data_IF_873868187928
#
_entry.id   IF_873868187928
#
_cell.length_a   1.000
_cell.length_b   1.000
_cell.length_c   1.000
_cell.angle_alpha   90.00
_cell.angle_beta   90.00
_cell.angle_gamma   90.00
#
_symmetry.space_group_name_H-M   'P 1'
#
loop_
_entity.id
_entity.type
_entity.pdbx_description
1 polymer ?
#
# COMPACT_ATOMS: atom_id res chain seq x y z
N UNK A 1 -3.24 -19.99 5.71
CA UNK A 1 -4.11 -18.69 5.13
C UNK A 1 -3.44 -18.15 4.26
N UNK A 2 -4.07 -18.04 2.73
CA UNK A 2 -3.71 -17.75 1.51
C UNK A 2 -3.37 -16.34 1.24
N UNK A 3 -2.53 -15.68 0.62
CA UNK A 3 -2.63 -14.40 0.05
C UNK A 3 -2.94 -14.65 -1.64
N UNK A 4 -4.17 -14.29 -1.94
CA UNK A 4 -4.96 -13.23 -1.36
C UNK A 4 -5.73 -13.53 -0.79
N UNK A 5 -6.15 -12.33 0.39
CA UNK A 5 -6.99 -12.90 1.58
C UNK A 5 -9.01 -12.90 1.35
N UNK A 6 -8.66 -11.89 0.08
CA UNK A 6 -10.31 -10.80 -0.09
C UNK A 6 -10.52 -10.80 -1.46
N UNK A 7 -11.66 -11.24 -2.07
CA UNK A 7 -12.46 -10.54 -3.26
C UNK A 7 -13.38 -9.32 -3.05
N UNK A 8 -12.65 -8.16 -3.47
CA UNK A 8 -13.95 -7.03 -3.58
C UNK A 8 -14.64 -6.71 -4.47
N UNK A 9 -15.50 -5.59 -4.59
CA UNK A 9 -16.03 -5.31 -5.88
C UNK A 9 -16.33 -3.66 -5.88
N UNK A 10 -15.59 -2.30 -6.14
CA UNK A 10 -15.49 -1.13 -6.09
C UNK A 10 -17.17 -0.50 -6.34
N UNK A 11 -18.02 -0.45 -5.46
CA UNK A 11 -19.55 0.27 -5.58
C UNK A 11 -19.87 1.57 -5.29
N UNK A 12 -20.75 1.52 -5.12
CA UNK A 12 -21.39 2.90 -4.30
C UNK A 12 -20.73 4.36 -4.74
N UNK A 13 -20.16 5.22 -4.23
CA UNK A 13 -19.37 6.23 -4.56
C UNK A 13 -17.85 6.41 -4.78
N UNK A 14 -17.51 5.09 -5.07
CA UNK A 14 -16.12 4.63 -5.07
C UNK A 14 -15.30 4.27 -3.91
N UNK A 15 -14.30 4.56 -3.78
CA UNK A 15 -12.75 4.09 -2.50
C UNK A 15 -11.47 4.49 -2.68
N UNK A 16 -11.32 5.42 -1.56
CA UNK A 16 -9.76 6.28 -1.80
C UNK A 16 -9.54 6.67 -3.06
N UNK A 17 -10.60 7.52 -3.77
CA UNK A 17 -10.21 8.37 -5.27
C UNK A 17 -10.37 7.62 -6.42
N UNK A 18 -10.69 6.03 -6.45
CA UNK A 18 -11.27 4.97 -7.49
C UNK A 18 -12.65 5.89 -7.67
N UNK A 19 -13.14 6.00 -8.83
CA UNK A 19 -14.52 5.91 -9.01
C UNK A 19 -15.15 4.76 -9.22
N UNK A 20 -16.45 4.20 -8.69
CA UNK A 20 -17.05 2.64 -8.68
C UNK A 20 -17.34 2.91 -10.44
N UNK A 21 -16.76 1.86 -11.08
CA UNK A 21 -16.68 1.47 -12.54
C UNK A 21 -16.98 -0.17 -12.23
N UNK A 22 -17.31 -0.70 -10.86
CA UNK A 22 -17.73 -2.24 -10.70
C UNK A 22 -16.37 -3.07 -10.94
N UNK A 23 -15.03 -2.98 -11.10
CA UNK A 23 -14.03 -2.96 -10.81
C UNK A 23 -14.12 -4.34 -9.65
N UNK A 24 -13.58 -5.32 -9.89
CA UNK A 24 -13.57 -6.07 -9.20
C UNK A 24 -11.60 -6.52 -8.86
N UNK A 25 -11.46 -6.37 -7.19
CA UNK A 25 -9.86 -6.47 -7.14
C UNK A 25 -9.82 -7.51 -5.91
N UNK A 26 -8.76 -8.23 -5.99
CA UNK A 26 -7.89 -9.28 -5.03
C UNK A 26 -7.41 -8.18 -4.13
N UNK A 27 -7.68 -8.48 -2.48
CA UNK A 27 -7.41 -7.62 -1.69
C UNK A 27 -6.14 -8.55 -0.76
N UNK A 28 -5.26 -7.93 -0.40
CA UNK A 28 -3.86 -8.29 0.32
C UNK A 28 -3.77 -7.43 1.84
N UNK A 29 -4.16 -7.92 2.54
CA UNK A 29 -4.23 -7.69 4.19
C UNK A 29 -3.49 -8.93 4.94
N UNK A 30 -2.40 -8.10 5.78
CA UNK A 30 -2.22 -8.84 6.98
C UNK A 30 -3.13 -8.05 8.29
N UNK A 31 -3.22 -8.65 9.27
CA UNK A 31 -4.07 -7.98 10.66
C UNK A 31 -3.60 -8.65 11.90
N UNK A 32 -3.01 -7.73 13.00
CA UNK A 32 -2.13 -8.35 14.22
C UNK A 32 -3.50 -7.65 15.16
N UNK A 33 -3.53 -8.29 16.10
CA UNK A 33 -4.94 -8.54 17.18
C UNK A 33 -3.98 -8.36 18.51
N UNK A 34 -3.59 -7.93 19.56
CA UNK A 34 -3.46 -7.40 20.91
C UNK A 34 -4.28 -7.38 21.46
N UNK A 35 -4.64 -8.83 22.32
CA UNK A 35 -5.61 -8.90 23.04
C UNK A 35 -5.44 -8.63 24.77
N UNK A 36 -6.62 -8.13 25.34
CA UNK A 36 -6.21 -7.69 26.77
C UNK A 36 -7.42 -7.96 27.78
N UNK A 37 -7.74 -8.77 28.41
CA UNK A 37 -8.88 -8.86 29.41
C UNK A 37 -10.09 -9.33 28.70
N UNK A 38 -9.38 -10.47 27.76
CA UNK A 38 -10.64 -11.22 26.70
C UNK A 38 -10.99 -9.99 25.82
N UNK A 39 -10.71 -8.76 26.02
CA UNK A 39 -10.88 -7.55 24.22
C UNK A 39 -9.97 -7.44 23.18
N UNK A 40 -10.29 -6.53 21.91
CA UNK A 40 -9.43 -6.36 21.37
C UNK A 40 -8.98 -4.82 21.73
N UNK A 41 -7.58 -5.07 22.18
CA UNK A 41 -6.84 -3.44 22.78
C UNK A 41 -6.56 -2.52 21.57
N UNK A 42 -5.39 -3.68 20.49
CA UNK A 42 -5.35 -3.05 19.64
C UNK A 42 -5.30 -4.06 18.52
N UNK A 43 -5.14 -3.07 17.16
CA UNK A 43 -5.56 -3.87 15.75
C UNK A 43 -4.75 -3.04 14.51
N UNK A 44 -3.56 -3.83 14.51
CA UNK A 44 -2.58 -3.25 13.42
C UNK A 44 -2.75 -4.04 11.98
N UNK A 45 -3.16 -3.09 11.34
CA UNK A 45 -4.04 -3.94 9.97
C UNK A 45 -2.51 -3.05 8.66
N UNK A 46 -1.93 -4.18 8.09
CA UNK A 46 -1.39 -3.59 7.13
C UNK A 46 -2.31 -4.25 5.73
N UNK A 47 -2.69 -2.93 4.75
CA UNK A 47 -3.46 -2.98 3.07
C UNK A 47 -2.45 -2.88 1.76
N UNK A 48 -2.51 -3.68 1.25
CA UNK A 48 -1.83 -3.50 0.00
C UNK A 48 -2.38 -2.89 -0.68
N UNK A 49 -2.13 -1.04 -0.63
CA UNK A 49 -2.81 0.06 -1.26
C UNK A 49 -2.21 0.37 -3.14
N UNK A 50 -0.62 -0.59 -3.03
CA UNK A 50 0.12 -0.19 -4.41
C UNK A 50 -0.57 -1.47 -5.33
N UNK A 51 -1.01 -2.45 -4.72
CA UNK A 51 -1.12 -3.82 -5.31
C UNK A 51 -2.61 -2.91 -6.07
N UNK A 52 -3.94 -3.31 -4.87
CA UNK A 52 -4.85 -2.37 -4.95
C UNK A 52 -4.72 -1.57 -6.77
N UNK A 53 -4.36 -0.60 -6.39
CA UNK A 53 -3.84 0.92 -7.13
C UNK A 53 -3.61 0.04 -8.65
N UNK A 54 -2.87 -1.00 -8.93
CA UNK A 54 -2.22 -1.11 -9.82
C UNK A 54 -3.06 -2.31 -10.95
N UNK A 55 -3.92 -3.27 -9.62
CA UNK A 55 -5.28 -3.41 -10.12
C UNK A 55 -6.47 -2.88 -10.96
N UNK A 56 -6.27 -1.63 -10.82
CA UNK A 56 -7.28 -0.97 -11.56
C UNK A 56 -6.87 0.05 -12.26
N UNK A 57 -5.19 -0.05 -12.92
CA UNK A 57 -4.64 0.93 -13.54
C UNK A 57 -3.90 1.58 -13.37
N UNK A 58 -3.85 2.68 -11.83
CA UNK A 58 -3.27 3.15 -11.17
C UNK A 58 -2.09 3.07 -10.74
N UNK A 59 -0.43 3.12 -11.79
CA UNK A 59 0.67 2.60 -11.31
C UNK A 59 1.45 3.92 -10.87
N UNK A 60 1.04 3.73 -9.29
CA UNK A 60 1.73 4.81 -8.45
C UNK A 60 2.97 4.78 -8.48
N UNK A 61 3.99 4.17 -8.94
CA UNK A 61 5.37 3.84 -8.48
C UNK A 61 5.74 4.67 -9.65
N UNK A 62 5.72 4.26 -11.10
CA UNK A 62 5.35 4.65 -12.39
C UNK A 62 5.46 6.36 -11.97
N UNK A 63 4.61 7.13 -11.65
CA UNK A 63 4.23 8.17 -11.42
C UNK A 63 5.21 8.96 -10.17
N UNK A 64 5.25 8.18 -9.20
CA UNK A 64 6.27 8.95 -9.17
C UNK A 64 7.74 8.71 -8.96
N UNK A 65 8.08 8.52 -10.03
CA UNK A 65 9.51 8.47 -11.19
C UNK A 65 9.37 8.92 -11.95
N UNK A 66 8.21 9.35 -12.89
CA UNK A 66 8.00 10.49 -13.25
C UNK A 66 8.30 11.79 -12.68
N UNK A 67 7.76 12.39 -11.56
CA UNK A 67 8.19 13.59 -10.44
C UNK A 67 9.39 13.46 -9.87
N UNK A 68 10.00 12.48 -10.17
CA UNK A 68 11.69 12.63 -9.58
C UNK A 68 12.32 12.58 -10.24
N UNK A 69 12.35 14.19 -11.34
CA UNK A 69 13.29 13.54 -12.38
C UNK A 69 14.77 14.36 -12.10
N UNK A 70 15.13 14.75 -10.59
CA UNK A 70 16.11 14.98 -10.04
C UNK A 70 17.14 14.24 -9.30
N UNK A 71 16.70 12.65 -9.61
CA UNK A 71 17.61 11.95 -8.76
C UNK A 71 18.81 12.08 -9.45
N UNK A 72 19.78 12.12 -8.11
CA UNK A 72 21.00 12.18 -8.97
C UNK A 72 21.34 10.92 -9.13
N UNK A 73 21.69 10.40 -10.55
CA UNK A 73 22.30 8.84 -10.64
C UNK A 73 23.88 8.86 -10.38
N UNK A 74 24.11 10.10 -9.66
CA UNK A 74 25.71 9.45 -9.50
C UNK A 74 25.74 9.08 -8.18
N UNK A 75 26.87 8.54 -7.46
CA UNK A 75 27.38 7.60 -6.31
C UNK A 75 26.94 8.58 -5.03
N UNK A 76 26.20 8.24 -4.10
CA UNK A 76 26.05 9.32 -2.69
C UNK A 76 27.62 9.06 -1.99
N UNK A 77 28.18 9.61 -2.70
CA UNK A 77 29.42 10.18 -1.11
C UNK A 77 28.53 10.41 -0.16
N UNK A 78 28.49 9.54 0.64
CA UNK A 78 28.47 9.65 2.13
C UNK A 78 29.40 9.95 3.06
N UNK A 79 29.84 11.08 3.84
CA UNK A 79 30.70 11.74 4.65
C UNK A 79 30.88 11.10 5.79
N UNK A 80 32.27 10.66 5.86
CA UNK A 80 32.55 9.85 7.09
C UNK A 80 32.28 10.23 8.61
N UNK A 81 31.38 11.07 8.79
CA UNK A 81 30.23 11.70 9.81
C UNK A 81 29.34 10.86 10.17
N UNK A 82 29.42 9.63 9.93
CA UNK A 82 28.41 8.34 10.77
C UNK A 82 29.11 7.34 10.98
N UNK A 83 30.26 7.65 11.35
CA UNK A 83 31.07 6.45 11.76
C UNK A 83 31.47 6.61 13.62
N UNK A 84 30.67 7.84 14.18
CA UNK A 84 30.86 7.74 15.60
C UNK A 84 30.04 7.42 16.70
#
# INVERSE_FOLDING_TARGET
>A
TGWPNMRVTITGDGWMGIAPAGQSVLLRSLDFWRVDDGRIRENWVLVDLLDLYDQVGVRVLDRMAEFNKARGSGPITLSDGMAE
#
